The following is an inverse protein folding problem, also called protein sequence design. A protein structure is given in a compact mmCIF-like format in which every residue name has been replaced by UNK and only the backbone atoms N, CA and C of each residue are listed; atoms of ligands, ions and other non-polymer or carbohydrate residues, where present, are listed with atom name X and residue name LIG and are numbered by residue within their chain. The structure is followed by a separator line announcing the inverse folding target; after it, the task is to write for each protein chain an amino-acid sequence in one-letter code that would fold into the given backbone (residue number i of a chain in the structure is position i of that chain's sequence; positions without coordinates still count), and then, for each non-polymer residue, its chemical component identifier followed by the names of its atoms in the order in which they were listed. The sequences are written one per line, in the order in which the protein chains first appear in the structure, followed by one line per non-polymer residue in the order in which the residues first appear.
data_IF_239178111827
#
_entry.id   IF_239178111827
#
_cell.length_a   1.000
_cell.length_b   1.000
_cell.length_c   1.000
_cell.angle_alpha   90.00
_cell.angle_beta   90.00
_cell.angle_gamma   90.00
#
_symmetry.space_group_name_H-M   'P 1'
#
loop_
_entity.id
_entity.type
_entity.pdbx_description
1 polymer ?
#
# COMPACT_ATOMS: atom_id res chain seq x y z
N UNK A 1 -8.78 -8.10 -20.68
CA UNK A 1 -8.18 -6.99 -20.15
C UNK A 1 -8.14 -7.41 -18.38
N UNK A 2 -9.38 -8.31 -17.82
CA UNK A 2 -9.11 -8.99 -16.34
C UNK A 2 -8.17 -10.01 -16.42
N UNK A 3 -7.89 -10.89 -17.55
CA UNK A 3 -6.92 -11.78 -17.86
C UNK A 3 -4.98 -11.26 -17.63
N UNK A 4 -5.20 -10.24 -18.14
CA UNK A 4 -4.04 -9.96 -18.29
C UNK A 4 -3.49 -9.08 -16.57
N UNK A 5 -4.57 -8.81 -15.74
CA UNK A 5 -3.81 -8.37 -14.45
C UNK A 5 -3.91 -9.46 -13.56
N UNK A 6 -5.11 -10.44 -13.64
CA UNK A 6 -4.73 -11.78 -12.47
C UNK A 6 -3.40 -12.24 -13.23
N UNK A 7 -3.08 -12.38 -14.22
CA UNK A 7 -1.32 -12.98 -15.17
C UNK A 7 -0.21 -12.49 -14.16
N UNK A 8 -0.46 -11.18 -14.02
CA UNK A 8 0.40 -10.08 -13.97
C UNK A 8 0.56 -10.38 -12.29
N UNK A 9 -0.70 -10.45 -11.60
CA UNK A 9 -0.51 -10.65 -10.42
C UNK A 9 -0.01 -11.98 -9.61
N UNK A 10 0.20 -12.87 -10.53
CA UNK A 10 0.98 -14.33 -10.15
C UNK A 10 2.08 -14.22 -10.30
N UNK A 11 2.76 -13.46 -11.12
CA UNK A 11 4.25 -12.92 -11.11
C UNK A 11 5.24 -11.88 -9.63
N UNK A 12 3.82 -11.51 -8.96
CA UNK A 12 3.81 -10.06 -8.41
C UNK A 12 5.28 -10.97 -7.53
N UNK A 13 4.78 -11.81 -6.37
CA UNK A 13 6.23 -12.29 -5.55
C UNK A 13 7.71 -12.50 -5.94
N UNK A 14 7.45 -13.13 -7.22
CA UNK A 14 8.72 -13.31 -7.90
C UNK A 14 9.46 -11.68 -8.06
N UNK A 15 8.68 -10.67 -8.57
CA UNK A 15 9.00 -8.95 -8.79
C UNK A 15 9.58 -8.76 -7.57
N UNK A 16 8.63 -8.55 -6.83
CA UNK A 16 8.82 -8.07 -5.30
C UNK A 16 10.33 -8.58 -4.94
N UNK A 17 10.53 -9.98 -4.76
CA UNK A 17 11.52 -10.84 -4.32
C UNK A 17 13.15 -9.79 -5.07
N UNK A 18 13.47 -9.86 -6.66
CA UNK A 18 14.18 -8.58 -7.24
C UNK A 18 14.59 -7.56 -6.65
N UNK A 19 13.47 -7.55 -5.76
CA UNK A 19 13.79 -5.69 -5.56
C UNK A 19 13.61 -6.07 -3.57
N UNK A 20 13.32 -6.61 -3.14
CA UNK A 20 13.10 -6.87 -1.23
C UNK A 20 13.51 -8.15 -0.70
N UNK A 21 15.25 -8.27 -0.59
CA UNK A 21 15.87 -9.54 -0.07
C UNK A 21 15.46 -9.58 1.20
N UNK A 22 15.15 -10.80 2.02
CA UNK A 22 14.99 -11.48 3.20
C UNK A 22 13.63 -10.71 3.83
N UNK A 23 12.19 -10.86 2.90
CA UNK A 23 11.18 -10.57 3.54
C UNK A 23 9.81 -11.16 2.80
N UNK A 24 10.48 -12.75 2.94
CA UNK A 24 9.18 -13.48 1.86
C UNK A 24 8.09 -13.51 2.53
N UNK A 25 7.93 -13.58 4.16
CA UNK A 25 6.23 -13.68 4.58
C UNK A 25 5.60 -12.41 4.14
N UNK A 26 6.47 -11.35 4.48
CA UNK A 26 5.45 -10.15 3.73
C UNK A 26 4.92 -10.04 2.75
N UNK A 27 6.01 -10.15 1.45
CA UNK A 27 5.63 -10.56 0.53
C UNK A 27 4.32 -11.50 -0.25
N UNK A 28 4.83 -12.36 0.90
CA UNK A 28 4.09 -13.82 0.57
C UNK A 28 1.99 -13.55 1.17
N UNK A 29 2.00 -12.45 2.23
CA UNK A 29 0.88 -11.99 2.13
C UNK A 29 0.25 -10.63 1.80
N UNK A 30 1.55 -9.90 1.15
CA UNK A 30 0.45 -9.00 0.24
C UNK A 30 -0.12 -10.11 -0.94
N UNK A 31 0.62 -11.09 -1.92
CA UNK A 31 0.61 -11.34 -2.80
C UNK A 31 -0.68 -12.54 -2.48
N UNK A 32 -0.58 -12.84 -1.64
CA UNK A 32 -1.98 -13.74 -1.13
C UNK A 32 -3.28 -12.99 -1.31
N UNK A 33 -3.46 -11.87 -0.49
CA UNK A 33 -4.79 -10.67 -0.45
C UNK A 33 -4.80 -10.24 -1.64
N UNK A 34 -3.93 -9.61 -2.61
CA UNK A 34 -3.92 -9.41 -3.88
C UNK A 34 -4.73 -10.09 -5.14
N UNK A 35 -3.96 -11.30 -4.82
CA UNK A 35 -4.92 -12.72 -5.70
C UNK A 35 -6.08 -12.65 -5.03
N UNK A 36 -6.75 -13.09 -3.86
CA UNK A 36 -7.39 -13.97 -3.34
C UNK A 36 -8.70 -12.47 -3.67
N UNK A 37 -8.68 -11.54 -3.82
CA UNK A 37 -9.37 -10.41 -4.24
C UNK A 37 -9.72 -10.30 -5.30
N UNK A 38 -8.48 -10.13 -6.51
CA UNK A 38 -8.96 -10.62 -8.18
C UNK A 38 -9.57 -11.72 -8.70
N UNK A 39 -9.41 -12.62 -7.87
CA UNK A 39 -9.90 -14.23 -8.63
C UNK A 39 -11.35 -13.70 -7.64
N UNK A 40 -11.87 -13.41 -6.73
CA UNK A 40 -13.07 -13.58 -6.47
C UNK A 40 -13.71 -12.45 -7.40
N UNK A 41 -13.08 -11.82 -7.89
CA UNK A 41 -14.18 -10.30 -8.89
C UNK A 41 -15.10 -9.38 -7.21
N UNK A 42 -14.63 -9.72 -6.46
CA UNK A 42 -14.86 -9.10 -5.23
C UNK A 42 -13.65 -7.78 -5.16
N UNK A 43 -13.97 -7.22 -6.13
CA UNK A 43 -13.74 -6.05 -5.33
C UNK A 43 -15.03 -4.73 -4.49
N UNK A 44 -14.77 -5.10 -3.75
CA UNK A 44 -15.67 -3.71 -3.06
C UNK A 44 -14.99 -2.48 -3.09
N UNK A 45 -16.09 -1.49 -3.95
CA UNK A 45 -15.13 -0.04 -4.99
C UNK A 45 -15.22 0.45 -3.08
N UNK A 46 -15.50 0.03 -2.00
CA UNK A 46 -15.52 1.04 -0.90
C UNK A 46 -14.60 0.42 0.16
N UNK A 47 -14.14 -0.53 -0.41
CA UNK A 47 -12.52 -1.44 0.18
C UNK A 47 -11.12 -1.01 -0.67
N UNK A 48 -10.29 -0.67 0.34
CA UNK A 48 -8.85 -0.73 -0.39
C UNK A 48 -8.75 -1.87 -0.91
N UNK A 49 -7.65 -1.94 -1.81
CA UNK A 49 -7.09 -3.24 -2.99
C UNK A 49 -6.36 -4.29 -1.87
N UNK A 50 -5.76 -3.06 -0.68
CA UNK A 50 -5.31 -4.20 0.19
C UNK A 50 -4.63 -3.44 1.52
N UNK A 51 -4.65 -3.75 2.85
CA UNK A 51 -4.64 -3.02 4.03
C UNK A 51 -3.37 -3.85 4.89
N UNK A 52 -2.41 -3.14 4.69
CA UNK A 52 -1.10 -3.87 5.40
C UNK A 52 -0.68 -3.34 6.66
N UNK A 53 -0.41 -3.95 7.71
CA UNK A 53 0.37 -3.12 8.72
C UNK A 53 1.88 -4.30 8.67
N UNK A 54 2.77 -3.42 8.37
CA UNK A 54 4.32 -4.13 8.27
C UNK A 54 4.99 -4.05 9.54
N UNK A 55 5.32 -4.67 10.62
CA UNK A 55 6.32 -4.56 11.82
C UNK A 55 7.34 -4.72 11.57
N UNK A 56 8.28 -4.89 12.39
CA UNK A 56 9.93 -4.84 12.68
C UNK A 56 10.68 -3.63 12.77
N UNK A 57 12.04 -3.48 13.13
CA UNK A 57 13.14 -2.88 13.35
C UNK A 57 13.23 -1.85 12.07
N UNK A 58 13.83 -0.15 12.19
CA UNK A 58 13.89 0.58 11.72
C UNK A 58 14.73 -0.14 10.28
N UNK A 59 14.93 0.17 9.12
CA UNK A 59 16.26 -0.10 7.69
C UNK A 59 15.96 -1.75 7.10
N UNK A 60 14.84 -2.59 7.93
CA UNK A 60 14.59 -4.24 7.60
C UNK A 60 13.96 -4.07 5.80
N UNK A 61 13.33 -2.83 5.40
CA UNK A 61 12.65 -2.90 4.22
C UNK A 61 11.45 -2.99 4.13
N UNK A 62 10.62 -2.67 5.28
CA UNK A 62 9.43 -2.09 5.51
C UNK A 62 8.57 -0.95 4.27
N UNK A 63 9.52 0.23 4.28
CA UNK A 63 9.11 1.13 3.18
C UNK A 63 9.49 0.88 1.81
N UNK A 64 10.33 0.30 1.31
CA UNK A 64 10.84 -0.36 -0.11
C UNK A 64 10.34 -1.67 -0.21
N UNK A 65 9.73 -2.39 1.11
CA UNK A 65 8.85 -3.06 -0.08
C UNK A 65 7.47 -2.43 -0.74
N UNK A 66 6.83 -1.22 0.22
CA UNK A 66 6.15 -0.28 -0.12
C UNK A 66 6.02 0.62 -1.79
N UNK A 67 7.40 1.02 -1.98
CA UNK A 67 8.21 1.07 -3.24
C UNK A 67 8.21 0.44 -3.96
N UNK A 68 8.50 -0.99 -4.14
CA UNK A 68 8.63 -2.13 -5.23
C UNK A 68 7.27 -2.53 -5.04
N UNK A 69 6.03 -2.46 -4.26
CA UNK A 69 4.82 -3.08 -4.44
C UNK A 69 4.09 -1.91 -5.89
N UNK A 70 4.46 -0.25 -5.58
CA UNK A 70 4.24 1.05 -6.03
C UNK A 70 4.74 0.81 -7.47
N UNK A 71 6.03 0.13 -7.49
CA UNK A 71 6.60 0.19 -9.16
C UNK A 71 5.67 -1.21 -9.79
N UNK A 72 5.38 -2.04 -9.27
CA UNK A 72 4.78 -3.14 -9.97
C UNK A 72 3.81 -3.01 -10.42
N UNK A 73 2.51 -2.17 -9.80
CA UNK A 73 0.96 -2.17 -9.90
C UNK A 73 1.19 -0.52 -10.58
N UNK A 74 2.07 0.13 -10.58
CA UNK A 74 1.87 1.50 -11.37
C UNK A 74 2.91 1.55 -12.20
N UNK A 75 3.73 0.53 -12.22
CA UNK A 75 5.08 0.93 -13.35
C UNK A 75 5.98 2.47 -13.10
N UNK A 76 5.36 3.16 -11.38
CA UNK A 76 6.23 3.96 -10.67
C UNK A 76 6.46 3.62 -9.65
N UNK A 77 7.89 3.80 -8.99
CA UNK A 77 7.69 3.52 -7.44
C UNK A 77 7.48 4.67 -6.91
N UNK A 78 7.49 5.97 -7.29
CA UNK A 78 7.16 7.15 -6.43
C UNK A 78 5.38 7.07 -6.71
N UNK A 79 4.84 6.54 -7.25
CA UNK A 79 2.93 6.62 -7.05
C UNK A 79 2.81 6.06 -5.92
N UNK A 80 3.27 6.90 -5.37
CA UNK A 80 2.82 6.46 -3.13
C UNK A 80 2.21 7.61 -2.84
N UNK A 81 1.34 8.14 -2.39
CA UNK A 81 0.80 8.85 -1.15
C UNK A 81 1.17 8.72 0.15
N UNK A 82 2.74 9.44 0.53
CA UNK A 82 3.33 9.15 2.07
C UNK A 82 2.22 10.14 2.83
N UNK A 83 2.20 9.53 3.91
CA UNK A 83 1.52 10.41 5.22
C UNK A 83 2.61 9.96 6.36
N UNK A 84 3.07 11.04 6.33
CA UNK A 84 4.02 11.05 7.80
C UNK A 84 3.29 10.91 9.26
N UNK A 85 3.15 9.71 9.86
CA UNK A 85 2.33 9.47 11.24
C UNK A 85 3.17 10.40 11.87
N UNK A 86 3.99 10.59 12.23
CA UNK A 86 5.46 11.18 13.43
C UNK A 86 4.51 12.93 13.16
N UNK A 87 3.60 13.28 11.85
CA UNK A 87 3.23 14.65 11.85
C UNK A 87 2.03 14.99 12.43
N UNK A 88 1.51 14.15 12.58
CA UNK A 88 0.06 14.09 13.30
C UNK A 88 -0.28 13.37 14.76
N UNK A 89 1.01 13.60 15.45
CA UNK A 89 1.20 13.15 17.24
C UNK A 89 0.13 14.05 18.16
N UNK A 90 -0.20 14.99 17.21
CA UNK A 90 -1.01 16.09 18.39
C UNK A 90 -2.16 16.18 17.65
N UNK A 91 -3.15 16.29 18.51
CA UNK A 91 -4.43 16.47 18.70
C UNK A 91 -5.11 17.07 17.03
N UNK A 92 -4.49 17.80 17.27
CA UNK A 92 -5.09 19.06 16.45
C UNK A 92 -4.88 19.11 14.73
N UNK A 93 -3.41 18.44 14.97
CA UNK A 93 -2.56 17.68 13.40
C UNK A 93 -3.71 16.94 12.28
N UNK A 94 -4.19 16.23 12.95
CA UNK A 94 -5.52 15.28 12.32
C UNK A 94 -6.15 16.43 11.19
N UNK A 95 -6.68 17.43 11.60
CA UNK A 95 -7.11 18.80 10.79
C UNK A 95 -6.45 18.37 9.37
N UNK A 96 -4.94 18.13 9.00
CA UNK A 96 -4.75 18.32 8.09
C UNK A 96 -5.06 17.15 6.99
N UNK A 97 -5.48 15.66 7.82
CA UNK A 97 -5.69 15.01 6.75
C UNK A 97 -7.24 14.86 6.64
N UNK A 98 -7.97 15.46 7.70
CA UNK A 98 -9.47 15.33 7.00
C UNK A 98 -10.15 16.72 6.72
N UNK A 99 -9.30 17.37 6.67
CA UNK A 99 -9.85 19.02 6.98
C UNK A 99 -9.98 19.37 7.96
N UNK A 100 -9.95 20.89 7.40
CA UNK A 100 -10.37 21.60 8.76
C UNK A 100 -11.89 21.82 9.29
N UNK A 101 -12.43 21.99 9.99
CA UNK A 101 -14.08 22.05 10.63
C UNK A 101 -14.55 23.38 10.07
N UNK A 102 -15.55 23.05 8.74
CA UNK A 102 -16.38 24.36 8.72
C UNK A 102 -16.68 25.57 9.47
N UNK A 103 -16.13 25.55 10.74
CA UNK A 103 -16.52 26.36 11.63
C UNK A 103 -14.93 27.42 12.10
N UNK A 104 -14.15 26.62 11.46
CA UNK A 104 -12.58 27.55 11.43
C UNK A 104 -12.45 27.89 9.69
N UNK A 105 -13.39 28.04 9.36
CA UNK A 105 -13.59 28.81 8.11
C UNK A 105 -14.40 30.02 7.91
N UNK A 106 -14.13 30.68 8.78
CA UNK A 106 -15.00 32.01 9.27
C UNK A 106 -14.09 33.41 7.69
N UNK A 107 -14.43 32.86 6.70
CA UNK A 107 -14.61 34.30 5.06
C UNK A 107 -15.70 35.49 5.94
#
# INVERSE_FOLDING_TARGET
MLSSERERLLVMEQKLRESVIGQDEAIKGVQFDAVRRSRAGIQDINRPLGSFLFLGPTGVGKTELTKALAGFLFDDRNAILRIDMSEYMEKHAISCLIGAPPSLYRI
#
